data_IF_254621742915
#
_entry.id   IF_254621742915
#
_cell.length_a   1.000
_cell.length_b   1.000
_cell.length_c   1.000
_cell.angle_alpha   90.00
_cell.angle_beta   90.00
_cell.angle_gamma   90.00
#
_symmetry.space_group_name_H-M   'P 1'
#
loop_
_entity.id
_entity.type
_entity.pdbx_description
1 polymer ?
#
# COMPACT_ATOMS: atom_id res chain seq x y z
N UNK A 1 14.10 1.05 34.48
CA UNK A 1 14.62 1.45 32.56
C UNK A 1 13.57 0.78 31.62
N UNK A 2 12.37 0.93 31.64
CA UNK A 2 11.30 -0.13 31.07
C UNK A 2 11.67 0.42 29.38
N UNK A 3 11.66 -1.00 28.67
CA UNK A 3 11.95 -1.14 27.01
C UNK A 3 10.88 -0.82 26.50
N UNK A 4 11.16 -0.47 25.11
CA UNK A 4 10.45 0.11 24.02
C UNK A 4 9.57 -0.45 23.62
N UNK A 5 8.96 -1.52 23.97
CA UNK A 5 7.87 -2.36 23.13
C UNK A 5 6.27 -2.12 23.38
N UNK A 6 6.10 -0.64 24.08
CA UNK A 6 4.52 -0.85 24.75
C UNK A 6 4.45 0.60 24.82
N UNK A 7 4.33 1.73 23.87
CA UNK A 7 3.52 2.45 23.88
C UNK A 7 1.83 2.24 23.34
N UNK A 8 0.97 2.13 23.80
CA UNK A 8 -0.38 1.64 23.23
C UNK A 8 -1.04 2.39 22.35
N UNK A 9 -1.26 1.87 21.05
CA UNK A 9 -1.81 2.26 20.21
C UNK A 9 -3.60 1.66 20.15
N UNK A 10 -4.22 2.53 21.09
CA UNK A 10 -5.96 1.93 20.90
C UNK A 10 -6.63 3.21 21.25
N UNK A 11 -6.71 3.93 19.97
CA UNK A 11 -8.09 4.22 19.59
C UNK A 11 -7.95 5.19 18.13
N UNK A 12 -8.41 4.59 17.06
CA UNK A 12 -8.98 5.38 15.96
C UNK A 12 -8.36 4.50 15.32
N UNK A 13 -8.91 3.86 14.27
CA UNK A 13 -8.07 3.22 12.85
C UNK A 13 -7.24 4.64 12.09
N UNK A 14 -6.55 4.47 12.25
CA UNK A 14 -6.03 5.84 11.27
C UNK A 14 -6.49 5.48 9.90
N UNK A 15 -7.17 6.93 10.07
CA UNK A 15 -8.16 7.34 9.05
C UNK A 15 -7.75 7.18 7.67
N UNK A 16 -6.35 7.23 7.28
CA UNK A 16 -6.16 7.76 6.03
C UNK A 16 -4.47 7.45 6.36
N UNK A 17 -3.84 7.18 4.93
CA UNK A 17 -2.44 6.99 4.29
C UNK A 17 -2.05 7.59 3.46
N UNK A 18 -0.89 7.78 2.84
CA UNK A 18 -0.30 8.54 1.58
C UNK A 18 1.07 7.41 1.02
N UNK A 19 1.10 7.56 -0.17
CA UNK A 19 2.18 7.18 -0.84
C UNK A 19 2.79 8.00 -2.06
N UNK A 20 3.90 8.30 -1.98
CA UNK A 20 4.30 8.68 -3.31
C UNK A 20 5.13 7.51 -4.79
N UNK A 21 4.68 7.87 -5.53
CA UNK A 21 5.13 7.51 -6.74
C UNK A 21 6.14 8.07 -8.12
N UNK A 22 6.80 7.26 -8.62
CA UNK A 22 7.51 7.83 -9.87
C UNK A 22 6.42 8.78 -10.74
N UNK A 23 6.54 9.86 -11.09
CA UNK A 23 6.48 10.47 -12.22
C UNK A 23 6.09 9.67 -13.36
N UNK A 24 4.60 9.66 -13.92
CA UNK A 24 4.24 8.89 -15.08
C UNK A 24 4.21 7.49 -14.89
N UNK A 25 4.05 6.84 -13.56
CA UNK A 25 3.40 6.06 -13.46
C UNK A 25 1.87 5.41 -14.14
N UNK A 26 2.07 4.64 -14.69
CA UNK A 26 0.86 4.57 -15.20
C UNK A 26 -1.08 4.68 -14.51
N UNK A 27 -1.58 5.44 -14.41
CA UNK A 27 -2.91 5.50 -14.09
C UNK A 27 -3.51 4.26 -14.15
N UNK A 28 -3.62 3.48 -14.51
CA UNK A 28 -4.14 1.99 -14.45
C UNK A 28 -3.47 1.05 -13.33
N UNK A 29 -2.55 1.55 -12.88
CA UNK A 29 -1.96 0.92 -11.87
C UNK A 29 -1.91 1.81 -10.53
N UNK A 30 -1.77 2.83 -10.82
CA UNK A 30 -2.63 3.76 -9.13
C UNK A 30 -3.83 3.43 -9.25
N UNK A 31 -4.94 2.98 -10.17
CA UNK A 31 -6.48 3.02 -9.95
C UNK A 31 -6.74 1.22 -9.84
N UNK A 32 -5.65 0.80 -9.13
CA UNK A 32 -6.01 -0.91 -8.95
C UNK A 32 -6.59 -1.16 -8.34
N UNK A 33 -8.04 -1.12 -7.50
CA UNK A 33 -8.55 -0.94 -6.23
C UNK A 33 -8.33 -2.48 -5.47
N UNK A 34 -7.42 -3.35 -6.31
CA UNK A 34 -7.68 -5.02 -5.93
C UNK A 34 -6.33 -4.97 -4.63
N UNK A 35 -5.27 -4.28 -4.97
CA UNK A 35 -4.06 -3.98 -4.11
C UNK A 35 -4.53 -2.97 -3.36
N UNK A 36 -4.14 -3.17 -2.27
CA UNK A 36 -3.30 -2.43 -1.23
C UNK A 36 -2.43 -1.22 -1.41
N UNK A 37 -2.56 -0.17 -0.59
CA UNK A 37 -1.63 0.91 -1.29
C UNK A 37 -0.10 0.04 -0.54
N UNK A 38 -0.50 -0.83 0.18
CA UNK A 38 1.16 -1.16 1.04
C UNK A 38 2.01 -1.89 -0.46
N UNK A 39 0.60 -2.93 -1.39
CA UNK A 39 1.35 -3.61 -2.43
C UNK A 39 1.76 -3.08 -3.50
N UNK A 40 0.65 -1.75 -3.34
CA UNK A 40 0.79 -0.83 -4.71
C UNK A 40 2.66 -0.33 -5.28
N UNK A 41 2.93 0.02 -3.51
CA UNK A 41 4.22 0.56 -3.11
C UNK A 41 5.30 -0.63 -3.50
N UNK A 42 5.03 -1.49 -2.57
CA UNK A 42 6.27 -2.55 -3.21
C UNK A 42 6.14 -3.32 -4.58
N UNK A 43 5.50 -3.16 -5.60
CA UNK A 43 5.48 -3.34 -7.09
C UNK A 43 6.30 -2.08 -7.99
N UNK A 44 5.73 -1.40 -7.39
CA UNK A 44 6.81 0.23 -8.53
C UNK A 44 7.85 0.44 -7.88
N UNK A 45 9.01 0.46 -8.37
CA UNK A 45 10.39 0.67 -8.26
C UNK A 45 10.15 1.94 -8.43
N UNK A 46 10.67 2.96 -6.71
CA UNK A 46 10.82 4.10 -6.66
C UNK A 46 9.18 4.43 -6.30
N UNK A 47 8.27 3.96 -6.04
CA UNK A 47 7.49 4.27 -5.19
C UNK A 47 7.54 4.06 -3.91
N UNK A 48 7.42 5.28 -2.43
CA UNK A 48 7.30 4.71 -1.14
C UNK A 48 6.29 5.24 -0.49
N UNK A 49 5.69 4.58 0.60
CA UNK A 49 4.97 4.87 1.69
C UNK A 49 5.37 6.49 2.62
N UNK A 50 4.52 7.38 2.58
CA UNK A 50 4.62 8.85 3.50
C UNK A 50 3.99 8.30 4.14
N UNK A 51 3.22 7.24 5.24
CA UNK A 51 2.81 6.95 5.96
C UNK A 51 1.39 7.59 6.67
N UNK A 52 1.22 7.93 7.67
CA UNK A 52 -0.21 8.39 8.11
C UNK A 52 -0.76 10.25 8.02
N UNK A 53 -1.87 10.22 7.40
CA UNK A 53 -2.04 11.99 7.70
C UNK A 53 -2.90 11.79 8.63
N UNK A 54 -2.71 13.25 8.87
CA UNK A 54 -3.61 13.87 10.20
C UNK A 54 -5.46 13.98 10.59
N UNK A 55 -6.10 13.57 11.30
CA UNK A 55 -7.34 13.65 11.26
C UNK A 55 -7.58 14.33 10.32
N UNK A 56 -7.08 15.45 9.90
CA UNK A 56 -7.87 16.56 8.77
C UNK A 56 -7.80 16.35 7.50
N UNK A 57 -7.04 15.33 7.22
CA UNK A 57 -7.08 14.28 6.08
C UNK A 57 -6.26 15.31 5.06
N UNK A 58 -7.42 15.25 3.68
CA UNK A 58 -6.76 15.86 2.57
C UNK A 58 -7.77 16.97 2.26
N UNK A 59 -7.13 18.01 2.54
CA UNK A 59 -7.89 19.50 2.15
C UNK A 59 -7.62 19.78 0.56
N UNK A 60 -8.60 19.81 -0.68
CA UNK A 60 -8.81 20.61 -1.56
C UNK A 60 -9.67 21.77 -1.64
N UNK A 61 -8.91 22.76 -1.79
CA UNK A 61 -9.66 23.99 -1.97
C UNK A 61 -10.58 24.25 -3.20
N UNK A 62 -11.54 25.12 -3.25
CA UNK A 62 -12.63 25.15 -4.42
C UNK A 62 -12.11 26.37 -5.07
N UNK A 63 -10.87 27.05 -4.63
CA UNK A 63 -10.68 28.74 -5.46
C UNK A 63 -10.55 28.58 -7.20
N UNK A 64 -11.28 28.99 -7.72
CA UNK A 64 -11.57 29.07 -8.80
C UNK A 64 -10.40 30.24 -9.59
N UNK A 65 -9.73 30.63 -9.95
CA UNK A 65 -9.07 31.89 -10.10
C UNK A 65 -9.94 31.86 -11.58
N UNK A 66 -10.09 32.90 -12.00
CA UNK A 66 -10.98 33.19 -13.31
C UNK A 66 -9.98 34.74 -13.91
N UNK A 67 -9.83 34.91 -14.77
CA UNK A 67 -8.97 36.72 -15.09
C UNK A 67 -10.46 36.66 -15.98
N UNK A 68 -10.88 37.71 -15.29
CA UNK A 68 -11.57 38.49 -16.34
C UNK A 68 -11.31 39.48 -17.19
N UNK A 69 -11.05 39.01 -18.55
CA UNK A 69 -11.06 40.29 -19.76
C UNK A 69 -12.26 41.09 -20.12
N UNK A 70 -11.93 42.58 -19.37
CA UNK A 70 -12.97 43.60 -19.90
C UNK A 70 -13.04 44.16 -21.13
N UNK A 71 -13.83 44.60 -21.27
CA UNK A 71 -13.60 45.87 -22.20
C UNK A 71 -13.54 47.18 -21.69
N UNK A 72 -13.42 48.21 -22.79
CA UNK A 72 -13.26 49.61 -22.57
C UNK A 72 -14.01 50.71 -21.71
N UNK A 73 -15.36 49.68 -21.34
CA UNK A 73 -16.53 50.50 -20.51
C UNK A 73 -16.26 49.43 -19.57
N UNK A 74 -15.39 48.51 -18.66
CA UNK A 74 -15.35 47.80 -17.68
C UNK A 74 -15.94 46.11 -17.27
N UNK A 75 -17.00 45.80 -18.85
CA UNK A 75 -17.97 44.86 -18.46
C UNK A 75 -16.64 43.35 -19.18
N UNK A 76 -17.10 42.65 -18.32
CA UNK A 76 -16.61 41.48 -18.80
C UNK A 76 -16.73 40.91 -20.35
N UNK A 77 -15.44 40.55 -21.23
CA UNK A 77 -16.50 40.01 -22.14
C UNK A 77 -15.22 39.05 -22.39
N UNK A 78 -15.06 38.41 -21.48
CA UNK A 78 -14.42 37.06 -21.65
C UNK A 78 -13.89 36.64 -20.34
N UNK A 79 -14.62 35.37 -19.23
CA UNK A 79 -13.50 35.07 -18.33
C UNK A 79 -12.71 33.87 -18.98
N UNK A 80 -11.51 33.84 -19.16
CA UNK A 80 -10.65 32.60 -19.12
C UNK A 80 -10.06 32.04 -17.57
N UNK A 81 -10.65 31.01 -17.31
CA UNK A 81 -9.66 29.94 -16.36
C UNK A 81 -8.25 29.96 -16.89
N UNK A 82 -7.49 30.67 -16.26
CA UNK A 82 -6.25 30.79 -16.60
C UNK A 82 -5.33 29.70 -15.89
N UNK A 83 -5.43 28.87 -14.91
CA UNK A 83 -4.81 27.75 -14.33
C UNK A 83 -5.86 26.59 -13.63
N UNK A 84 -6.16 25.63 -14.04
CA UNK A 84 -7.33 24.27 -13.45
C UNK A 84 -5.74 23.76 -12.44
N UNK A 85 -4.89 24.51 -11.72
CA UNK A 85 -4.46 24.17 -10.95
C UNK A 85 -4.62 23.68 -9.01
N UNK A 86 -5.27 22.72 -9.45
CA UNK A 86 -5.85 22.14 -8.53
C UNK A 86 -4.79 22.32 -7.27
N UNK A 87 -4.95 22.31 -5.86
CA UNK A 87 -4.10 22.30 -5.24
C UNK A 87 -4.30 20.93 -3.98
N UNK A 88 -3.69 20.58 -3.19
CA UNK A 88 -3.85 19.27 -1.87
C UNK A 88 -3.21 20.38 -0.72
N UNK A 89 -3.61 19.97 0.22
CA UNK A 89 -2.95 20.29 1.40
C UNK A 89 -3.27 19.08 2.65
N UNK A 90 -2.29 18.68 2.75
CA UNK A 90 -1.96 17.40 3.77
C UNK A 90 -1.55 17.60 4.80
N UNK A 91 -1.17 16.93 6.02
CA UNK A 91 -0.24 16.83 7.22
C UNK A 91 0.01 15.32 7.35
N UNK A 92 1.32 15.09 6.63
CA UNK A 92 1.88 13.51 7.29
C UNK A 92 2.36 13.75 9.00
N UNK A 93 2.38 12.64 9.21
CA UNK A 93 2.84 12.37 11.06
C UNK A 93 3.96 11.20 11.66
N UNK A 94 4.80 11.37 10.13
CA UNK A 94 5.97 10.36 10.25
C UNK A 94 6.55 10.96 9.78
N UNK A 95 7.75 10.84 10.40
CA UNK A 95 9.27 11.16 10.19
C UNK A 95 10.37 10.33 9.16
N UNK A 96 9.63 9.94 8.33
CA UNK A 96 10.28 9.11 7.32
C UNK A 96 11.20 9.60 6.47
N UNK A 97 12.32 9.04 6.13
CA UNK A 97 12.96 9.36 4.93
C UNK A 97 12.15 10.10 3.76
N UNK A 98 11.36 9.20 3.51
CA UNK A 98 10.51 9.32 2.17
C UNK A 98 9.38 10.85 2.42
N UNK A 99 9.69 10.94 3.56
CA UNK A 99 7.93 12.06 4.04
C UNK A 99 9.21 13.00 3.53
N UNK A 100 10.21 13.16 4.47
CA UNK A 100 11.25 14.09 4.53
C UNK A 100 11.87 14.99 2.91
N UNK A 101 12.20 13.42 1.95
CA UNK A 101 12.77 13.86 0.87
C UNK A 101 11.32 14.19 0.05
N UNK A 102 10.42 14.34 0.12
CA UNK A 102 9.13 14.43 -0.30
C UNK A 102 8.80 15.91 -0.13
N UNK A 103 8.75 16.38 1.24
CA UNK A 103 8.26 17.99 1.50
C UNK A 103 9.94 18.88 1.45
N UNK A 104 11.51 18.54 1.84
CA UNK A 104 12.30 19.13 1.58
C UNK A 104 12.96 19.26 0.33
N UNK A 105 13.17 17.85 -0.26
CA UNK A 105 13.83 17.57 -1.61
C UNK A 105 14.78 16.52 -1.25
N UNK A 106 15.04 15.54 -2.28
CA UNK A 106 15.67 14.25 -1.88
C UNK A 106 17.36 15.27 -1.54
N UNK A 107 17.51 15.75 -2.17
CA UNK A 107 19.04 16.43 -1.86
C UNK A 107 19.12 16.89 -0.57
N UNK A 108 18.29 17.27 -0.16
CA UNK A 108 18.20 18.00 1.41
C UNK A 108 18.14 17.12 2.50
N UNK A 109 17.88 15.87 2.17
CA UNK A 109 17.75 14.92 3.17
C UNK A 109 19.35 13.84 3.24
N UNK A 110 20.25 13.35 3.80
CA UNK A 110 20.76 13.00 4.48
C UNK A 110 20.93 11.62 5.72
N UNK A 111 20.92 10.35 5.63
CA UNK A 111 21.44 9.49 6.60
C UNK A 111 22.50 9.34 6.76
N UNK A 112 23.12 9.04 7.90
CA UNK A 112 24.56 9.15 8.32
C UNK A 112 24.70 8.84 9.53
N UNK A 113 25.54 7.72 9.54
CA UNK A 113 25.83 6.63 10.74
C UNK A 113 24.50 6.69 11.80
N UNK A 114 23.10 6.67 11.49
CA UNK A 114 22.35 7.00 12.33
C UNK A 114 21.54 8.14 12.67
N UNK A 115 22.26 8.81 11.81
CA UNK A 115 21.93 10.45 12.40
C UNK A 115 20.91 10.94 10.94
N UNK A 116 20.31 11.28 10.92
CA UNK A 116 19.51 12.20 9.33
C UNK A 116 19.73 13.92 9.76
N UNK A 117 19.90 14.22 8.95
CA UNK A 117 20.08 15.62 8.74
C UNK A 117 18.81 16.16 7.53
N UNK A 118 18.21 17.22 7.76
CA UNK A 118 17.34 17.82 7.19
C UNK A 118 17.54 18.82 6.83
N UNK A 119 17.58 19.47 5.90
CA UNK A 119 18.55 20.65 5.30
C UNK A 119 16.84 21.58 4.62
N UNK A 120 16.29 22.41 5.18
CA UNK A 120 15.10 23.67 5.45
C UNK A 120 15.43 24.90 4.17
N UNK A 121 14.64 24.72 2.96
CA UNK A 121 15.26 25.54 1.98
C UNK A 121 14.00 25.75 1.02
N UNK A 122 13.94 26.51 0.01
CA UNK A 122 13.07 26.41 -0.63
C UNK A 122 12.64 25.78 -1.83
N UNK A 123 13.53 24.80 -1.83
CA UNK A 123 13.80 23.92 -3.20
C UNK A 123 12.82 22.59 -3.14
N UNK A 124 11.98 22.53 -3.82
CA UNK A 124 11.27 21.51 -3.52
C UNK A 124 11.78 20.48 -4.14
N UNK A 125 11.21 19.20 -3.83
CA UNK A 125 11.86 18.22 -5.07
C UNK A 125 10.55 18.12 -5.99
N UNK A 126 11.74 16.96 -7.48
CA UNK A 126 11.03 17.01 -8.39
C UNK A 126 9.17 16.62 -8.63
N UNK A 127 8.55 16.92 -9.67
CA UNK A 127 7.16 16.32 -9.44
C UNK A 127 7.05 14.38 -9.42
N UNK A 128 6.17 14.22 -8.79
CA UNK A 128 5.89 12.96 -8.17
C UNK A 128 4.07 12.99 -8.28
N UNK A 129 4.01 11.28 -8.90
CA UNK A 129 2.39 11.23 -8.45
C UNK A 129 2.15 10.69 -6.93
N UNK A 130 1.01 11.37 -6.54
CA UNK A 130 0.49 10.97 -5.48
C UNK A 130 -0.91 10.49 -4.85
N UNK A 131 -1.04 9.39 -4.00
CA UNK A 131 -2.08 8.93 -3.76
C UNK A 131 -2.14 8.70 -2.37
N UNK A 132 -3.77 9.17 -2.04
CA UNK A 132 -3.95 9.39 -0.62
C UNK A 132 -5.60 8.25 -0.59
N UNK A 133 -4.83 7.22 0.50
CA UNK A 133 -6.50 6.40 0.44
C UNK A 133 -7.14 6.89 2.47
N UNK A 134 -8.28 7.62 2.26
CA UNK A 134 -9.46 8.08 2.89
C UNK A 134 -10.50 6.69 3.42
N UNK A 135 -10.49 6.44 4.83
CA UNK A 135 -11.63 6.00 5.69
C UNK A 135 -12.85 6.49 5.10
N UNK A 136 -14.28 6.69 4.46
CA UNK A 136 -15.40 7.42 4.22
C UNK A 136 -16.61 6.81 4.84
N UNK A 137 -16.54 5.79 5.83
CA UNK A 137 -17.52 4.95 6.33
C UNK A 137 -16.93 4.12 6.66
N UNK A 138 -17.81 3.07 7.74
CA UNK A 138 -17.86 2.00 8.14
C UNK A 138 -16.71 1.15 7.28
N UNK A 139 -16.86 1.30 6.16
CA UNK A 139 -16.40 -0.24 5.50
C UNK A 139 -15.75 0.38 4.11
N UNK A 140 -16.33 1.57 3.69
CA UNK A 140 -15.48 2.26 2.44
C UNK A 140 -14.47 3.32 2.95
N UNK A 141 -13.55 3.10 1.63
CA UNK A 141 -12.29 3.97 1.74
C UNK A 141 -12.26 4.83 -0.02
N UNK A 142 -11.57 5.97 0.25
CA UNK A 142 -11.81 6.65 -1.07
C UNK A 142 -10.03 7.24 -1.51
N UNK A 143 -9.84 6.57 -2.75
CA UNK A 143 -8.48 6.72 -3.01
C UNK A 143 -8.67 7.70 -3.86
N UNK A 144 -7.52 8.86 -3.46
CA UNK A 144 -7.36 10.03 -4.69
C UNK A 144 -6.28 10.09 -5.35
N UNK A 145 -5.99 9.60 -6.13
CA UNK A 145 -4.67 9.90 -7.25
C UNK A 145 -4.68 10.80 -7.93
N UNK A 146 -3.32 11.59 -7.59
CA UNK A 146 -2.92 13.02 -7.95
C UNK A 146 -1.66 12.55 -9.33
N UNK A 147 -1.72 12.46 -10.43
CA UNK A 147 -0.65 11.99 -11.37
C UNK A 147 0.74 12.35 -11.71
N UNK A 148 0.25 13.86 -11.07
CA UNK A 148 1.19 14.78 -11.29
C UNK A 148 1.18 16.15 -10.18
N UNK A 149 2.06 15.79 -9.44
CA UNK A 149 1.88 17.02 -8.28
C UNK A 149 3.36 17.14 -7.73
N UNK A 150 3.37 18.77 -7.55
CA UNK A 150 4.48 18.89 -7.17
C UNK A 150 4.36 19.98 -5.45
N UNK A 151 5.39 19.72 -4.91
CA UNK A 151 5.45 20.57 -3.71
C UNK A 151 5.31 22.22 -3.78
N UNK A 152 4.85 22.86 -3.42
CA UNK A 152 5.11 24.33 -3.67
C UNK A 152 4.84 25.24 -2.59
N UNK A 153 4.22 24.53 -1.40
CA UNK A 153 4.49 25.58 0.04
C UNK A 153 4.39 24.39 1.18
N UNK A 154 4.84 24.90 2.23
CA UNK A 154 4.55 24.36 3.47
C UNK A 154 4.19 25.06 4.57
N UNK A 155 3.60 24.68 5.63
CA UNK A 155 3.38 25.16 6.58
C UNK A 155 4.12 25.23 7.97
N UNK A 156 4.20 25.99 8.68
CA UNK A 156 4.91 25.80 10.04
C UNK A 156 4.70 24.67 10.91
N UNK A 157 6.35 23.83 10.83
CA UNK A 157 6.78 23.29 11.89
C UNK A 157 6.70 23.27 13.17
N UNK A 158 5.37 22.53 14.07
CA UNK A 158 5.21 23.05 15.37
C UNK A 158 5.76 21.66 15.70
N UNK A 159 6.88 22.48 16.74
CA UNK A 159 7.47 21.35 17.62
C UNK A 159 7.22 21.45 19.22
N UNK A 160 6.52 20.54 19.47
CA UNK A 160 6.13 20.58 20.77
C UNK A 160 5.84 18.95 21.48
N UNK A 161 5.92 18.91 22.54
CA UNK A 161 5.67 17.55 23.83
C UNK A 161 4.80 17.00 24.01
N UNK A 162 3.67 17.74 23.15
CA UNK A 162 2.08 17.13 23.34
C UNK A 162 1.43 16.54 22.14
N UNK A 163 1.93 17.11 21.05
CA UNK A 163 1.48 16.48 19.53
C UNK A 163 2.45 15.98 18.97
N UNK A 164 2.06 15.03 17.60
CA UNK A 164 2.77 14.03 16.68
C UNK A 164 3.62 15.56 15.96
N UNK A 165 4.48 15.46 15.36
CA UNK A 165 5.30 16.14 14.70
C UNK A 165 4.63 15.94 13.17
N UNK A 166 3.71 17.21 12.70
CA UNK A 166 3.00 16.95 11.47
C UNK A 166 3.94 17.75 10.54
N UNK A 167 4.22 17.15 8.85
CA UNK A 167 4.85 17.81 8.27
C UNK A 167 3.23 18.09 7.42
N UNK A 168 3.39 19.45 7.00
CA UNK A 168 2.34 19.87 6.35
C UNK A 168 2.49 20.60 4.66
N UNK A 169 2.80 20.16 4.05
CA UNK A 169 3.20 20.41 2.30
C UNK A 169 1.75 20.89 1.71
N UNK A 170 1.79 22.07 0.81
CA UNK A 170 0.49 22.19 -0.67
C UNK A 170 1.35 21.80 -1.81
N UNK A 171 0.37 20.53 -2.22
CA UNK A 171 0.83 20.02 -3.87
C UNK A 171 -0.36 20.71 -4.99
N UNK A 172 0.90 21.04 -5.39
CA UNK A 172 0.31 21.49 -6.86
C UNK A 172 -0.16 20.41 -7.53
N UNK A 173 -1.49 20.29 -7.99
CA UNK A 173 -1.99 19.10 -9.41
C UNK A 173 -1.69 19.58 -10.40
N UNK A 174 -1.15 19.08 -11.43
CA UNK A 174 -0.84 19.60 -12.64
C UNK A 174 -1.72 18.55 -13.55
N UNK A 175 -2.60 19.13 -14.19
CA UNK A 175 -3.36 18.52 -15.56
C UNK A 175 -2.47 17.92 -16.44
N UNK A 176 -2.68 16.98 -17.18
CA UNK A 176 -1.92 16.09 -18.03
C UNK A 176 -2.69 16.74 -19.08
N UNK A 177 -2.43 16.90 -20.18
CA UNK A 177 -3.35 17.17 -21.63
C UNK A 177 -4.86 17.18 -21.53
N UNK A 178 -5.32 18.41 -20.31
CA UNK A 178 -6.61 19.06 -20.39
C UNK A 178 -7.39 17.91 -19.59
N UNK A 179 -7.23 16.84 -18.97
CA UNK A 179 -7.69 15.50 -18.21
C UNK A 179 -7.77 16.42 -16.67
N UNK A 180 -8.68 15.77 -15.64
CA UNK A 180 -8.52 16.51 -14.31
C UNK A 180 -7.61 15.72 -13.51
N UNK A 181 -6.85 16.83 -13.19
CA UNK A 181 -5.59 16.29 -12.33
C UNK A 181 -5.73 15.21 -11.14
N UNK A 182 -6.93 15.15 -10.72
CA UNK A 182 -6.92 14.55 -10.12
C UNK A 182 -7.90 13.13 -10.42
N UNK A 183 -7.86 11.94 -9.67
CA UNK A 183 -9.12 11.05 -10.02
C UNK A 183 -9.36 10.54 -8.09
N UNK A 184 -10.80 10.50 -8.01
CA UNK A 184 -11.32 9.65 -6.55
C UNK A 184 -11.64 8.32 -7.02
N UNK A 185 -11.51 7.55 -6.41
CA UNK A 185 -12.56 6.06 -6.06
C UNK A 185 -12.50 5.57 -4.79
N UNK A 186 -14.17 5.64 -4.97
CA UNK A 186 -14.45 5.03 -3.66
C UNK A 186 -14.69 3.59 -4.17
N UNK A 187 -14.26 2.79 -2.80
CA UNK A 187 -14.22 1.19 -3.05
C UNK A 187 -14.74 0.55 -1.42
N UNK A 188 -15.49 -0.63 -1.28
CA UNK A 188 -15.43 -0.61 0.01
C UNK A 188 -14.56 -2.09 0.54
N UNK A 189 -13.92 -1.59 1.28
CA UNK A 189 -12.83 -2.39 2.58
C UNK A 189 -13.46 -3.99 2.42
N UNK A 190 -13.60 -5.00 1.65
CA UNK A 190 -14.14 -5.82 1.66
C UNK A 190 -14.94 -6.48 0.31
N UNK A 191 -14.63 -5.51 -0.76
CA UNK A 191 -14.90 -6.13 -1.82
C UNK A 191 -13.68 -6.42 -2.85
N UNK A 192 -12.16 -6.61 -2.17
CA UNK A 192 -11.51 -7.46 -3.00
C UNK A 192 -11.05 -8.56 -2.20
N UNK A 193 -11.88 -9.88 -2.61
CA UNK A 193 -11.11 -10.69 -2.64
C UNK A 193 -9.80 -10.93 -3.09
N UNK A 194 -8.59 -10.82 -2.16
CA UNK A 194 -7.05 -11.21 -2.97
C UNK A 194 -7.01 -12.73 -3.32
N UNK A 195 -7.34 -13.04 -4.59
CA UNK A 195 -7.29 -14.20 -5.08
C UNK A 195 -6.07 -15.06 -4.45
N UNK A 196 -6.01 -16.34 -4.39
CA UNK A 196 -5.19 -17.14 -4.23
C UNK A 196 -4.28 -17.15 -5.55
N UNK A 197 -3.09 -17.01 -5.65
CA UNK A 197 -2.25 -17.41 -6.97
C UNK A 197 -1.80 -18.31 -7.12
N UNK A 198 -1.18 -18.44 -6.18
CA UNK A 198 -0.86 -20.57 -6.32
C UNK A 198 -0.46 -20.80 -4.29
N UNK A 199 -0.15 -21.96 -4.82
CA UNK A 199 0.23 -22.93 -3.16
C UNK A 199 1.69 -23.09 -3.74
N UNK A 200 2.68 -23.30 -3.06
CA UNK A 200 3.87 -23.86 -2.93
C UNK A 200 3.51 -24.94 -1.83
N UNK A 201 4.62 -26.20 -1.74
CA UNK A 201 4.67 -27.40 -0.76
C UNK A 201 6.55 -27.23 -0.74
N UNK A 202 6.91 -26.95 0.30
CA UNK A 202 8.18 -27.34 0.90
C UNK A 202 9.06 -28.29 0.56
N UNK A 203 8.00 -29.60 0.28
CA UNK A 203 8.76 -31.17 -0.49
C UNK A 203 7.71 -31.21 -1.77
N UNK A 204 8.41 -31.67 -2.72
CA UNK A 204 7.59 -32.43 -3.65
C UNK A 204 7.64 -34.29 -3.95
N UNK A 205 8.58 -34.77 -2.71
CA UNK A 205 8.86 -35.73 -2.66
C UNK A 205 8.86 -36.30 -1.54
N UNK A 206 8.39 -37.29 -1.08
CA UNK A 206 8.87 -38.25 0.49
C UNK A 206 8.95 -39.01 0.81
N UNK A 207 10.09 -39.79 1.32
CA UNK A 207 10.31 -41.58 1.49
C UNK A 207 10.49 -41.90 2.81
N UNK A 208 9.49 -41.97 3.38
CA UNK A 208 9.09 -43.04 4.89
C UNK A 208 9.17 -44.35 5.46
N UNK A 209 9.34 -44.81 6.51
CA UNK A 209 9.32 -45.86 6.58
C UNK A 209 8.02 -46.35 7.33
N UNK A 210 7.55 -47.18 7.35
CA UNK A 210 5.97 -47.47 8.00
C UNK A 210 5.95 -47.06 9.42
N UNK A 211 5.13 -46.23 9.79
CA UNK A 211 4.99 -45.79 11.02
C UNK A 211 5.98 -44.38 11.25
N UNK A 212 7.14 -43.95 10.27
CA UNK A 212 7.19 -42.65 10.27
C UNK A 212 6.60 -41.56 10.03
N UNK A 213 6.51 -40.20 10.09
CA UNK A 213 5.52 -38.96 10.51
C UNK A 213 6.98 -37.70 9.65
N UNK A 214 6.05 -37.02 9.14
CA UNK A 214 7.16 -35.84 8.60
C UNK A 214 5.95 -34.78 8.13
N UNK A 215 6.07 -33.44 8.46
CA UNK A 215 5.83 -32.19 7.75
C UNK A 215 5.56 -31.55 6.86
N UNK A 216 4.31 -31.53 6.14
CA UNK A 216 4.70 -30.53 4.82
C UNK A 216 3.97 -29.03 5.28
N UNK A 217 5.00 -28.44 4.86
CA UNK A 217 4.32 -26.96 4.94
C UNK A 217 4.17 -26.27 3.51
N UNK A 218 2.55 -25.73 3.38
CA UNK A 218 2.23 -24.93 2.56
C UNK A 218 2.06 -23.89 2.74
N UNK A 219 3.08 -22.62 1.03
CA UNK A 219 2.85 -21.72 1.38
C UNK A 219 1.53 -20.74 0.32
N UNK A 220 1.11 -20.41 0.61
CA UNK A 220 0.18 -19.77 -0.12
C UNK A 220 0.68 -17.88 -0.62
N UNK A 221 0.21 -17.77 -1.44
CA UNK A 221 0.69 -16.67 -2.34
C UNK A 221 -0.10 -16.10 -3.15
N UNK A 222 -0.55 -14.53 -2.78
CA UNK A 222 0.09 -13.71 -2.02
C UNK A 222 -0.43 -14.11 -0.45
N UNK A 223 1.06 -12.90 0.45
CA UNK A 223 1.02 -13.26 1.61
C UNK A 223 -0.64 -12.89 2.41
N UNK A 224 -0.98 -12.29 1.25
CA UNK A 224 -2.55 -10.87 1.80
C UNK A 224 -3.55 -11.54 1.13
N UNK A 225 -3.42 -12.70 0.39
CA UNK A 225 -4.62 -13.54 0.08
C UNK A 225 -6.15 -14.03 1.08
N UNK A 226 -7.10 -13.35 0.67
CA UNK A 226 -7.88 -13.31 1.15
C UNK A 226 -8.89 -15.06 1.73
N UNK A 227 -8.45 -15.78 1.41
CA UNK A 227 -9.00 -17.41 1.64
C UNK A 227 -7.53 -17.95 1.77
N UNK A 228 -7.07 -18.10 2.70
CA UNK A 228 -5.62 -18.78 3.20
C UNK A 228 -5.91 -20.38 3.78
N UNK A 229 -6.59 -21.03 3.67
CA UNK A 229 -6.88 -22.16 4.45
C UNK A 229 -6.83 -23.49 3.49
N UNK A 230 -5.38 -23.80 3.72
CA UNK A 230 -5.18 -25.05 3.23
C UNK A 230 -5.76 -26.38 3.77
N UNK A 231 -6.85 -26.33 2.50
CA UNK A 231 -7.20 -28.02 2.90
C UNK A 231 -6.15 -29.18 2.40
N UNK A 232 -6.09 -30.26 3.17
CA UNK A 232 -5.36 -31.51 3.09
C UNK A 232 -5.99 -32.70 2.48
N UNK A 233 -5.26 -33.83 1.45
CA UNK A 233 -5.89 -34.84 1.22
C UNK A 233 -5.02 -35.70 0.65
N UNK A 234 -5.28 -37.03 1.08
CA UNK A 234 -4.33 -37.96 0.43
C UNK A 234 -5.00 -38.74 -0.60
N UNK A 235 -4.32 -39.03 -1.97
CA UNK A 235 -5.10 -40.29 -2.57
C UNK A 235 -4.90 -41.46 -2.22
N UNK A 236 -4.20 -42.42 -1.19
CA UNK A 236 -4.14 -42.90 -0.55
C UNK A 236 -4.22 -43.12 0.86
N UNK A 237 -5.25 -43.18 1.62
CA UNK A 237 -4.96 -42.92 3.05
C UNK A 237 -4.41 -44.22 3.51
N UNK A 238 -4.87 -45.46 3.14
CA UNK A 238 -4.40 -46.80 3.53
C UNK A 238 -2.53 -46.50 3.76
N UNK A 239 -2.26 -46.19 2.53
CA UNK A 239 -0.58 -46.29 2.38
C UNK A 239 -0.07 -45.08 2.62
N UNK A 240 -0.53 -43.76 3.12
CA UNK A 240 -0.17 -42.19 3.63
C UNK A 240 -1.82 -41.49 4.43
N UNK A 241 -1.42 -40.98 5.60
CA UNK A 241 -2.71 -40.08 5.71
C UNK A 241 -2.14 -39.17 6.09
N UNK A 242 -2.74 -37.92 5.70
CA UNK A 242 -2.09 -36.44 6.28
C UNK A 242 -3.45 -35.56 6.85
N UNK A 243 -3.01 -34.90 8.34
CA UNK A 243 -3.54 -33.99 9.08
C UNK A 243 -3.86 -32.96 8.57
N UNK A 244 -4.88 -32.24 9.30
CA UNK A 244 -5.17 -30.80 8.91
C UNK A 244 -4.29 -29.62 8.84
N UNK A 245 -3.02 -29.71 9.58
CA UNK A 245 -1.82 -29.35 9.78
C UNK A 245 -0.53 -29.24 8.82
N UNK A 246 -1.01 -30.70 7.83
CA UNK A 246 0.02 -30.95 6.95
C UNK A 246 1.14 -32.00 7.45
N UNK A 247 0.65 -32.56 9.02
CA UNK A 247 1.54 -33.70 9.08
C UNK A 247 0.95 -35.14 8.22
N UNK A 248 2.38 -35.75 7.70
CA UNK A 248 2.15 -36.98 7.00
C UNK A 248 2.20 -38.03 7.81
N UNK A 249 1.57 -39.20 7.92
CA UNK A 249 2.11 -40.39 8.93
C UNK A 249 2.01 -41.54 7.43
N UNK A 250 3.01 -42.41 7.66
CA UNK A 250 3.10 -43.65 6.70
C UNK A 250 2.55 -44.63 7.91
N UNK A 251 1.36 -45.08 6.56
CA UNK A 251 0.81 -46.69 7.03
C UNK A 251 0.75 -47.86 6.87
N UNK A 252 1.34 -47.84 5.34
CA UNK A 252 1.49 -49.51 5.03
C UNK A 252 2.57 -48.75 3.75
N UNK A 253 3.41 -50.04 3.35
CA UNK A 253 4.36 -49.79 2.03
C UNK A 253 3.52 -49.64 0.96
N UNK A 254 3.86 -48.67 0.10
CA UNK A 254 3.47 -48.54 -1.11
C UNK A 254 3.56 -47.22 -1.72
N UNK A 255 2.62 -46.36 -2.49
CA UNK A 255 2.52 -45.00 -2.67
C UNK A 255 1.16 -44.16 -2.65
N UNK A 256 1.54 -42.59 -2.42
CA UNK A 256 0.29 -41.83 -1.77
C UNK A 256 1.05 -40.59 -2.59
N UNK A 257 0.15 -39.97 -2.58
CA UNK A 257 -0.31 -38.15 -3.31
C UNK A 257 -0.46 -37.57 -2.23
N UNK A 258 0.13 -36.59 -1.85
CA UNK A 258 -0.44 -35.62 -0.59
C UNK A 258 -0.84 -34.68 -1.57
N UNK A 259 -2.01 -33.97 -1.47
CA UNK A 259 -2.24 -32.64 -2.02
C UNK A 259 -2.75 -31.44 -0.77
N UNK A 260 -2.06 -30.50 -0.73
CA UNK A 260 -2.77 -29.51 -0.39
C UNK A 260 -3.38 -28.36 -1.36
N UNK A 261 -4.23 -28.03 -1.32
CA UNK A 261 -5.32 -26.91 -1.69
C UNK A 261 -6.08 -25.27 -1.38
N UNK A 262 -5.69 -24.79 -1.65
CA UNK A 262 -6.31 -23.25 -0.82
C UNK A 262 -6.79 -22.10 -2.21
N UNK A 263 -7.55 -21.74 -2.23
CA UNK A 263 -8.30 -21.02 -2.88
C UNK A 263 -8.63 -21.42 -4.60
N UNK A 264 -8.88 -22.64 -4.80
CA UNK A 264 -9.04 -22.66 -5.65
C UNK A 264 -7.62 -23.16 -7.10
N UNK A 265 -6.70 -23.24 -6.01
CA UNK A 265 -5.12 -23.78 -6.69
C UNK A 265 -4.38 -24.65 -5.84
N UNK A 266 -3.51 -25.47 -6.14
CA UNK A 266 -3.31 -26.66 -5.51
C UNK A 266 -1.72 -27.08 -5.55
N UNK A 267 -0.82 -27.69 -4.50
CA UNK A 267 -0.01 -28.13 -4.83
C UNK A 267 0.44 -29.50 -4.48
N UNK A 268 1.24 -30.74 -4.95
CA UNK A 268 1.56 -31.89 -4.85
C UNK A 268 2.54 -32.47 -4.04
N UNK A 269 2.72 -33.23 -3.40
CA UNK A 269 3.80 -34.19 -3.07
C UNK A 269 3.73 -35.54 -2.99
N UNK A 270 4.35 -36.34 -3.76
CA UNK A 270 4.56 -37.66 -3.84
C UNK A 270 5.41 -38.68 -2.47
N UNK A 271 4.24 -39.36 -2.05
CA UNK A 271 5.01 -40.26 -0.88
C UNK A 271 5.36 -41.85 -1.23
N UNK A 272 6.30 -42.33 -0.77
CA UNK A 272 6.84 -43.45 -1.00
C UNK A 272 6.64 -43.84 0.66
N UNK A 273 6.14 -44.85 0.80
CA UNK A 273 6.33 -45.51 1.81
C UNK A 273 7.06 -47.17 1.90
N UNK A 274 8.30 -47.14 2.12
CA UNK A 274 9.26 -48.28 2.59
C UNK A 274 8.70 -49.67 3.30
N UNK A 275 8.53 -50.37 3.80
CA UNK A 275 8.80 -51.57 4.70
C UNK A 275 9.64 -51.73 5.72
#
# INVERSE_FOLDING_TARGET
>A
MLDASTVGVAKGRPGGYAAVFPLGTPLATLKDVSKTLEELVAEVPGADSLGYISEDGVTIPTDTSAEDRRDWGGNVIKSELTEFATSISVTFLESRDSVLMTVYGDANVSTKDGVRETRVNQNFTGAHAFLFEHVIGDSMVRRTVVENGSITERDDLAMNNSDLLGYAPTIKCVSAEGRDPMVFLDFEVGASEVPVQSVALDKGTLTLAVGAKETLNATVVPALATDRDVSWKSSAPAKATVSASGEVTAVAAGSATITAEAGGKSATCNVTVTA
#
